data_IF_467322662083
#
_entry.id   IF_467322662083
#
_cell.length_a   1.000
_cell.length_b   1.000
_cell.length_c   1.000
_cell.angle_alpha   90.00
_cell.angle_beta   90.00
_cell.angle_gamma   90.00
#
_symmetry.space_group_name_H-M   'P 1'
#
loop_
_entity.id
_entity.type
_entity.pdbx_description
1 polymer ?
#
# COMPACT_ATOMS: atom_id res chain seq x y z
N UNK A 1 5.91 30.63 3.65
CA UNK A 1 5.99 29.93 5.05
C UNK A 1 6.71 28.35 5.36
N UNK A 2 7.78 28.71 3.98
CA UNK A 2 9.03 27.40 3.64
C UNK A 2 8.35 25.86 3.37
N UNK A 3 8.67 24.98 3.47
CA UNK A 3 8.54 23.89 2.79
C UNK A 3 7.73 22.77 3.92
N UNK A 4 8.00 23.09 5.35
CA UNK A 4 7.07 22.64 6.48
C UNK A 4 5.60 22.53 5.94
N UNK A 5 5.44 23.95 5.94
CA UNK A 5 3.88 24.54 5.25
C UNK A 5 3.49 24.13 4.40
N UNK A 6 4.00 23.69 3.32
CA UNK A 6 3.65 23.52 1.93
C UNK A 6 3.60 21.78 1.84
N UNK A 7 4.18 21.04 2.90
CA UNK A 7 4.00 19.76 2.94
C UNK A 7 2.72 19.47 4.09
N UNK A 8 2.89 20.49 4.80
CA UNK A 8 1.28 20.27 5.56
C UNK A 8 0.03 20.69 4.68
N UNK A 9 0.17 21.38 3.92
CA UNK A 9 -0.65 21.88 3.12
C UNK A 9 -1.45 20.36 1.98
N UNK A 10 0.15 19.83 2.20
CA UNK A 10 -0.04 18.59 0.87
C UNK A 10 0.85 19.13 -0.73
N UNK A 11 1.15 19.78 -0.64
CA UNK A 11 1.14 20.64 -1.91
C UNK A 11 2.24 19.63 -2.57
N UNK A 12 3.36 19.10 -1.73
CA UNK A 12 4.58 18.69 -2.82
C UNK A 12 3.67 17.32 -3.63
N UNK A 13 3.19 16.50 -2.17
CA UNK A 13 2.89 15.49 -2.05
C UNK A 13 1.53 15.32 -3.68
N UNK A 14 0.56 16.17 -3.81
CA UNK A 14 -0.52 16.42 -4.84
C UNK A 14 -0.23 16.70 -6.12
N UNK A 15 0.98 17.31 -6.17
CA UNK A 15 1.94 17.50 -7.23
C UNK A 15 2.26 16.49 -8.35
N UNK A 16 3.30 15.59 -7.15
CA UNK A 16 3.30 13.97 -7.70
C UNK A 16 2.31 12.94 -7.92
N UNK A 17 1.47 13.45 -7.20
CA UNK A 17 0.45 12.39 -7.37
C UNK A 17 -0.61 12.84 -8.87
N UNK A 18 -0.79 13.66 -9.08
CA UNK A 18 -1.17 14.53 -10.43
C UNK A 18 -0.06 14.09 -11.89
N UNK A 19 1.32 14.17 -11.39
CA UNK A 19 2.43 14.05 -11.91
C UNK A 19 2.11 12.74 -12.35
N UNK A 20 2.38 11.65 -11.63
CA UNK A 20 1.92 10.01 -11.87
C UNK A 20 0.92 9.85 -12.67
N UNK A 21 -0.06 10.09 -12.28
CA UNK A 21 -1.35 9.72 -13.04
C UNK A 21 -1.59 10.13 -14.07
N UNK A 22 -0.98 11.42 -14.82
CA UNK A 22 -1.24 11.76 -15.86
C UNK A 22 0.05 10.94 -17.12
N UNK A 23 1.28 10.52 -16.26
CA UNK A 23 2.10 9.48 -17.00
C UNK A 23 1.35 8.21 -16.95
N UNK A 24 1.23 7.44 -15.86
CA UNK A 24 0.43 6.34 -15.63
C UNK A 24 -0.46 6.28 -17.56
N UNK A 25 -1.65 7.29 -17.58
CA UNK A 25 -2.49 7.13 -18.47
C UNK A 25 -2.09 7.23 -19.69
N UNK A 26 -0.75 8.15 -19.99
CA UNK A 26 -0.18 8.32 -21.00
C UNK A 26 0.57 6.70 -21.66
N UNK A 27 0.90 6.04 -20.59
CA UNK A 27 1.49 4.74 -20.79
C UNK A 27 0.14 3.85 -20.95
N UNK A 28 -1.17 3.78 -20.66
CA UNK A 28 -1.96 2.82 -20.50
C UNK A 28 -2.63 2.87 -22.22
N UNK A 29 -2.51 4.20 -22.16
CA UNK A 29 -3.12 5.19 -23.92
C UNK A 29 -1.89 4.35 -24.80
N UNK A 30 -1.12 4.16 -24.80
CA UNK A 30 0.17 3.64 -25.61
C UNK A 30 1.12 5.35 -26.25
N UNK A 31 0.68 6.26 -25.52
CA UNK A 31 1.65 7.95 -25.99
C UNK A 31 2.77 7.92 -25.64
N UNK A 32 2.89 6.87 -24.17
CA UNK A 32 4.44 6.71 -23.86
C UNK A 32 4.76 5.37 -24.31
N UNK A 33 5.43 4.87 -24.75
CA UNK A 33 6.46 3.50 -24.85
C UNK A 33 6.90 3.44 -23.81
N UNK A 34 6.46 2.21 -23.36
CA UNK A 34 7.76 1.53 -22.34
C UNK A 34 8.29 -0.06 -23.45
N UNK A 35 9.15 -0.05 -23.70
CA UNK A 35 9.26 -1.21 -24.09
C UNK A 35 9.38 -2.84 -23.32
N UNK A 36 8.84 -3.59 -23.73
CA UNK A 36 8.18 -4.97 -22.80
C UNK A 36 7.11 -4.86 -21.97
N UNK A 37 6.78 -3.35 -21.53
CA UNK A 37 5.52 -3.42 -20.68
C UNK A 37 4.74 -2.94 -21.46
N UNK A 38 4.15 -1.96 -22.44
CA UNK A 38 3.27 -1.66 -22.91
C UNK A 38 3.06 -2.04 -24.48
N UNK A 39 4.69 -2.14 -25.42
CA UNK A 39 4.72 -2.28 -26.52
C UNK A 39 6.01 -3.28 -26.83
N UNK A 40 6.15 -3.53 -28.22
CA UNK A 40 7.68 -4.51 -28.10
C UNK A 40 7.59 -5.93 -27.22
N UNK A 41 6.45 -6.34 -26.31
CA UNK A 41 6.11 -7.44 -25.37
C UNK A 41 6.75 -8.62 -26.81
N UNK A 42 7.56 -9.87 -26.07
CA UNK A 42 7.09 -11.35 -26.55
C UNK A 42 6.25 -11.95 -25.74
N UNK A 43 5.44 -12.92 -27.16
CA UNK A 43 4.31 -13.56 -27.45
C UNK A 43 4.60 -14.81 -25.73
N UNK A 44 5.95 -15.10 -25.72
CA UNK A 44 6.21 -16.41 -24.48
C UNK A 44 7.34 -15.65 -23.82
N UNK A 45 7.56 -15.34 -22.60
CA UNK A 45 8.79 -15.08 -21.91
C UNK A 45 9.39 -16.44 -21.02
N UNK A 46 10.25 -16.94 -21.31
CA UNK A 46 11.14 -17.28 -20.39
C UNK A 46 10.94 -17.13 -18.85
N UNK A 47 10.92 -18.15 -17.91
CA UNK A 47 10.80 -17.88 -16.63
C UNK A 47 11.97 -17.18 -16.12
N UNK A 48 12.18 -16.46 -15.33
CA UNK A 48 13.43 -15.39 -14.59
C UNK A 48 13.19 -16.26 -13.40
N UNK A 49 14.80 -17.05 -12.97
CA UNK A 49 15.09 -17.14 -11.49
C UNK A 49 15.14 -15.89 -10.95
N UNK A 50 13.63 -16.15 -10.02
CA UNK A 50 14.06 -14.70 -9.40
C UNK A 50 14.25 -14.96 -7.77
N UNK A 51 15.14 -14.08 -7.11
CA UNK A 51 15.81 -14.05 -6.08
C UNK A 51 14.20 -13.97 -4.86
N UNK A 52 14.15 -14.89 -4.51
CA UNK A 52 12.71 -15.24 -3.36
C UNK A 52 13.57 -15.12 -2.10
N UNK A 53 12.68 -14.12 -1.24
CA UNK A 53 13.20 -14.11 0.34
C UNK A 53 12.30 -14.66 1.54
N UNK A 54 12.61 -15.34 2.07
CA UNK A 54 11.86 -16.61 3.37
C UNK A 54 11.60 -15.64 4.37
N UNK A 55 10.64 -14.93 3.70
CA UNK A 55 9.85 -13.38 4.94
C UNK A 55 9.97 -14.18 6.39
N UNK A 56 9.20 -15.36 6.38
CA UNK A 56 9.05 -16.06 7.79
C UNK A 56 10.45 -16.46 8.30
N UNK A 57 11.34 -16.76 7.78
CA UNK A 57 12.70 -17.18 8.13
C UNK A 57 13.31 -15.65 8.93
N UNK A 58 13.32 -14.76 7.76
CA UNK A 58 13.94 -13.35 8.14
C UNK A 58 13.39 -13.00 9.53
N UNK A 59 12.02 -12.91 9.46
CA UNK A 59 11.30 -12.87 10.70
C UNK A 59 11.60 -12.99 11.88
N UNK A 60 11.76 -14.23 12.24
CA UNK A 60 12.45 -15.46 12.62
C UNK A 60 13.43 -14.83 13.59
N UNK A 61 14.61 -14.87 12.81
CA UNK A 61 15.76 -14.50 13.27
C UNK A 61 16.12 -12.94 13.39
N UNK A 62 15.32 -11.77 13.15
CA UNK A 62 15.66 -10.91 13.17
C UNK A 62 14.62 -10.42 14.58
N UNK A 63 13.75 -11.07 14.87
CA UNK A 63 13.08 -11.61 16.76
C UNK A 63 14.21 -12.15 17.35
N UNK A 64 14.49 -13.59 17.03
CA UNK A 64 16.00 -14.35 18.03
C UNK A 64 16.86 -12.99 18.42
N UNK A 65 16.90 -12.22 17.07
CA UNK A 65 18.63 -11.15 17.33
C UNK A 65 17.97 -9.87 18.53
N UNK A 66 17.20 -9.86 18.08
CA UNK A 66 16.55 -8.47 19.33
C UNK A 66 16.56 -9.05 20.19
N UNK A 67 15.90 -10.82 20.70
CA UNK A 67 15.70 -10.95 21.76
C UNK A 67 16.86 -11.24 22.59
N UNK A 68 18.31 -12.05 21.89
CA UNK A 68 19.59 -11.82 22.66
C UNK A 68 20.34 -10.46 22.67
N UNK A 69 19.87 -9.53 21.81
CA UNK A 69 20.47 -8.27 22.08
C UNK A 69 19.87 -7.67 23.55
N UNK A 70 18.50 -7.46 23.34
CA UNK A 70 17.56 -7.39 24.80
C UNK A 70 18.21 -7.97 26.39
N UNK A 71 18.38 -9.46 26.02
CA UNK A 71 19.04 -10.63 27.30
C UNK A 71 20.57 -9.94 27.76
N UNK A 72 21.33 -9.74 26.54
CA UNK A 72 22.87 -9.34 27.14
C UNK A 72 23.25 -7.85 27.08
N UNK A 73 22.25 -6.89 26.59
CA UNK A 73 22.44 -5.71 27.01
C UNK A 73 22.58 -5.68 28.85
N UNK A 74 23.41 -4.18 28.80
CA UNK A 74 23.07 -3.22 30.42
C UNK A 74 21.66 -2.60 30.12
N UNK A 75 20.75 -3.27 30.85
CA UNK A 75 19.93 -2.88 31.16
C UNK A 75 19.04 -0.88 31.70
N UNK A 76 20.47 -0.94 32.51
CA UNK A 76 20.58 0.16 33.09
C UNK A 76 21.02 1.38 32.42
N UNK A 77 21.85 1.34 31.67
CA UNK A 77 22.48 2.06 30.69
C UNK A 77 21.52 2.42 29.77
N UNK A 78 20.82 1.38 29.10
CA UNK A 78 20.01 1.30 27.95
C UNK A 78 18.92 2.06 28.51
N UNK A 79 18.09 1.77 29.73
CA UNK A 79 17.74 2.67 30.31
C UNK A 79 17.15 4.39 30.30
N UNK A 80 18.74 4.71 30.96
CA UNK A 80 18.98 5.72 31.28
C UNK A 80 19.40 6.41 29.63
N UNK A 81 19.74 5.93 28.56
CA UNK A 81 19.69 6.47 27.01
C UNK A 81 18.23 6.50 26.42
N UNK A 82 17.28 5.88 26.91
CA UNK A 82 16.06 6.64 26.42
C UNK A 82 15.14 7.29 27.45
N UNK A 83 15.48 7.55 28.61
CA UNK A 83 15.16 8.67 29.23
C UNK A 83 16.16 9.81 28.91
N UNK A 84 16.92 9.88 28.48
CA UNK A 84 17.96 11.17 28.12
C UNK A 84 17.12 11.69 26.63
N UNK A 85 16.91 10.81 25.63
CA UNK A 85 15.82 11.20 24.48
C UNK A 85 15.23 11.40 24.28
N UNK A 86 13.88 11.44 25.58
CA UNK A 86 12.85 11.40 26.12
C UNK A 86 13.03 12.83 26.94
N UNK A 87 13.98 13.18 27.47
CA UNK A 87 13.80 14.39 27.96
C UNK A 87 14.48 16.08 26.77
N UNK A 88 15.29 15.29 26.36
CA UNK A 88 16.17 15.89 25.23
C UNK A 88 14.79 16.61 24.36
N UNK A 89 13.75 15.33 23.83
CA UNK A 89 12.51 15.76 23.62
C UNK A 89 11.91 16.45 24.06
N UNK A 90 11.60 16.75 24.97
CA UNK A 90 10.36 17.41 25.58
C UNK A 90 11.10 18.53 25.71
N UNK A 91 12.38 18.72 26.16
CA UNK A 91 12.87 20.68 26.45
C UNK A 91 13.17 21.45 25.60
N UNK A 92 13.99 20.25 24.31
CA UNK A 92 14.51 21.12 23.02
C UNK A 92 15.70 21.28 23.35
N UNK A 93 16.41 20.91 24.55
CA UNK A 93 17.97 21.52 24.64
C UNK A 93 18.75 20.10 25.07
N UNK A 94 19.78 20.15 23.85
CA UNK A 94 20.75 18.57 23.28
C UNK A 94 20.48 18.39 22.01
N UNK A 95 21.20 17.77 21.81
CA UNK A 95 20.92 16.76 20.45
C UNK A 95 20.50 15.29 20.19
N UNK A 96 19.16 15.29 19.80
CA UNK A 96 18.34 14.32 19.89
C UNK A 96 19.47 12.81 18.82
N UNK A 97 20.67 13.75 17.91
CA UNK A 97 21.15 12.68 16.96
C UNK A 97 22.12 12.21 17.70
N UNK A 98 22.92 12.97 18.73
CA UNK A 98 24.00 12.41 19.42
C UNK A 98 23.43 11.51 20.50
N UNK A 99 22.33 11.91 21.14
CA UNK A 99 21.77 10.83 21.82
C UNK A 99 21.40 9.64 21.39
N UNK A 100 21.00 9.50 20.30
CA UNK A 100 20.17 8.06 19.81
C UNK A 100 21.60 7.44 19.06
N UNK A 101 22.75 8.11 18.87
CA UNK A 101 23.53 7.00 18.82
C UNK A 101 24.54 6.84 20.31
N UNK A 102 24.67 7.35 20.53
CA UNK A 102 24.71 6.84 22.47
C UNK A 102 23.83 5.41 22.69
N UNK A 103 22.65 6.31 22.75
CA UNK A 103 21.00 4.98 22.90
C UNK A 103 21.90 3.59 22.03
N UNK A 104 22.15 3.63 21.12
CA UNK A 104 22.78 2.74 19.44
C UNK A 104 23.52 2.13 20.51
N UNK A 105 24.84 2.50 20.58
CA UNK A 105 25.74 2.35 21.66
C UNK A 105 25.35 1.37 22.72
N UNK A 106 24.59 1.58 23.77
CA UNK A 106 24.26 1.06 24.83
C UNK A 106 23.23 -0.43 24.40
N UNK A 107 23.18 -0.85 22.80
CA UNK A 107 22.55 -1.45 22.72
C UNK A 107 20.74 -1.04 22.40
N UNK A 108 20.55 -0.38 23.08
CA UNK A 108 19.04 0.30 22.42
C UNK A 108 18.36 0.14 20.86
N UNK A 109 17.13 -0.92 20.67
CA UNK A 109 17.00 -0.72 19.45
C UNK A 109 16.46 0.45 18.73
N UNK A 110 16.06 0.26 17.79
CA UNK A 110 15.59 1.70 16.28
C UNK A 110 14.18 1.62 16.68
N UNK A 111 13.10 0.95 17.31
CA UNK A 111 11.96 0.75 18.02
C UNK A 111 11.95 1.20 18.96
N UNK A 112 12.75 1.11 20.16
CA UNK A 112 12.84 1.57 21.90
C UNK A 112 13.10 3.13 21.57
N UNK A 113 14.52 3.96 20.42
CA UNK A 113 14.91 4.93 20.36
C UNK A 113 13.34 5.90 19.78
N UNK A 114 13.14 5.09 18.64
CA UNK A 114 11.54 5.86 18.27
C UNK A 114 10.44 6.07 18.77
N UNK A 115 9.84 4.76 20.11
CA UNK A 115 8.96 4.87 20.93
C UNK A 115 9.22 6.04 22.16
N UNK A 116 10.53 6.23 22.75
CA UNK A 116 11.12 7.36 23.33
C UNK A 116 10.55 8.43 22.72
N UNK A 117 11.05 8.91 21.38
CA UNK A 117 10.61 9.97 20.87
C UNK A 117 8.60 10.27 20.11
N UNK A 118 8.04 9.19 20.39
CA UNK A 118 6.65 9.11 19.80
C UNK A 118 6.15 9.47 20.86
N UNK A 119 6.40 9.30 22.15
CA UNK A 119 6.14 9.79 23.68
C UNK A 119 5.50 11.68 23.58
N UNK A 120 6.74 11.91 22.72
CA UNK A 120 6.58 13.60 23.26
C UNK A 120 6.12 13.79 21.94
N UNK A 121 6.30 13.54 20.57
CA UNK A 121 6.15 14.08 19.40
C UNK A 121 4.59 13.45 18.95
N UNK A 122 4.29 12.17 19.51
CA UNK A 122 3.19 11.24 18.90
C UNK A 122 4.04 11.19 17.26
N UNK A 123 3.08 9.97 16.48
CA UNK A 123 2.76 9.67 15.40
C UNK A 123 2.53 10.03 14.36
N UNK A 124 3.07 10.64 13.43
CA UNK A 124 2.77 11.89 12.54
C UNK A 124 1.58 10.93 11.61
N UNK A 125 0.38 11.55 11.47
CA UNK A 125 -0.52 10.87 10.53
C UNK A 125 -0.78 11.86 8.91
N UNK A 126 -0.28 11.81 8.22
CA UNK A 126 -0.35 12.19 6.61
C UNK A 126 -2.17 12.11 6.25
N UNK A 127 -2.78 13.50 6.56
CA UNK A 127 -3.73 13.84 5.38
C UNK A 127 -3.64 13.04 4.43
N UNK A 128 -4.99 12.39 4.01
CA UNK A 128 -4.83 11.70 2.58
C UNK A 128 -5.87 12.56 1.86
N UNK A 129 -5.16 13.23 0.60
CA UNK A 129 -5.93 13.71 -0.29
C UNK A 129 -6.23 12.89 -1.49
N UNK A 130 -7.01 12.87 -1.96
CA UNK A 130 -7.36 12.05 -3.28
C UNK A 130 -7.46 13.32 -4.41
N UNK A 131 -7.28 12.89 -5.50
CA UNK A 131 -7.23 14.21 -6.63
C UNK A 131 -7.72 12.70 -7.89
N UNK A 132 -8.58 13.49 -8.59
CA UNK A 132 -9.90 12.84 -9.29
C UNK A 132 -10.20 13.92 -10.58
N UNK A 133 -10.32 13.13 -12.44
CA UNK A 133 -10.60 13.54 -13.30
C UNK A 133 -8.63 13.68 -13.63
N UNK A 134 -7.55 13.95 -13.39
CA UNK A 134 -6.44 13.50 -13.87
C UNK A 134 -6.41 12.63 -15.12
N UNK A 135 -6.56 11.28 -14.35
CA UNK A 135 -6.15 10.10 -15.45
C UNK A 135 -7.32 10.16 -16.44
N UNK A 136 -8.84 10.86 -16.52
CA UNK A 136 -9.72 10.32 -17.43
C UNK A 136 -9.49 11.54 -17.93
N UNK A 137 -9.05 12.44 -18.17
CA UNK A 137 -8.38 14.06 -19.01
C UNK A 137 -7.53 13.39 -19.71
N UNK A 138 -6.46 12.59 -19.33
CA UNK A 138 -5.21 11.77 -20.15
C UNK A 138 -5.33 11.06 -20.52
N UNK A 139 -5.98 9.92 -20.73
CA UNK A 139 -6.72 9.19 -21.26
C UNK A 139 -7.74 8.92 -22.08
N UNK A 140 -7.81 9.93 -23.72
CA UNK A 140 -9.33 10.21 -23.88
C UNK A 140 -9.08 9.67 -24.91
N UNK A 141 -10.39 8.60 -25.13
CA UNK A 141 -10.86 7.69 -26.43
C UNK A 141 -10.07 6.61 -26.65
N UNK A 142 -9.93 6.03 -25.03
CA UNK A 142 -9.62 4.92 -24.78
C UNK A 142 -10.96 3.65 -24.84
N UNK A 143 -10.74 2.73 -25.48
CA UNK A 143 -11.82 2.38 -25.27
C UNK A 143 -12.47 1.42 -24.07
N UNK A 144 -11.15 0.69 -23.64
CA UNK A 144 -10.93 0.10 -22.31
C UNK A 144 -11.81 0.96 -21.06
N UNK A 145 -11.44 1.94 -21.07
CA UNK A 145 -11.71 2.83 -20.14
C UNK A 145 -13.09 3.57 -20.17
N UNK A 146 -13.83 3.36 -21.23
CA UNK A 146 -15.47 4.17 -21.44
C UNK A 146 -16.29 2.69 -21.27
N UNK A 147 -15.76 1.04 -21.32
CA UNK A 147 -16.34 0.42 -20.96
C UNK A 147 -16.31 0.21 -19.76
N UNK A 148 -15.03 0.41 -19.06
CA UNK A 148 -15.23 0.26 -17.66
C UNK A 148 -15.81 1.28 -16.99
N UNK A 149 -16.27 2.47 -17.45
CA UNK A 149 -17.11 3.56 -17.17
C UNK A 149 -18.46 3.03 -17.17
N UNK A 150 -18.93 2.41 -18.06
CA UNK A 150 -20.07 2.24 -18.41
C UNK A 150 -20.41 0.48 -17.00
N UNK A 151 -19.84 0.14 -17.32
CA UNK A 151 -19.65 -1.23 -16.36
C UNK A 151 -19.80 -0.98 -14.83
N UNK A 152 -19.31 0.40 -14.24
CA UNK A 152 -19.15 0.87 -13.15
C UNK A 152 -20.82 1.53 -13.11
N UNK A 153 -21.24 2.19 -14.12
CA UNK A 153 -22.71 2.57 -14.36
C UNK A 153 -23.75 1.54 -14.11
N UNK A 154 -23.65 0.44 -15.05
CA UNK A 154 -24.60 -0.44 -14.94
C UNK A 154 -24.28 -0.74 -13.78
N UNK A 155 -23.23 -1.35 -12.65
CA UNK A 155 -23.48 -1.60 -11.67
C UNK A 155 -23.98 -0.81 -10.51
N UNK A 156 -23.97 0.39 -10.44
CA UNK A 156 -24.70 1.26 -9.76
C UNK A 156 -25.79 1.21 -10.04
N UNK A 157 -26.34 1.43 -11.45
CA UNK A 157 -28.15 0.91 -11.44
C UNK A 157 -28.52 -0.23 -10.55
N UNK A 158 -27.66 -1.61 -11.00
CA UNK A 158 -28.27 -3.10 -10.41
C UNK A 158 -28.06 -2.90 -8.58
N UNK A 159 -27.24 -2.10 -7.91
CA UNK A 159 -26.75 -1.89 -6.99
C UNK A 159 -27.44 -1.19 -6.14
N UNK A 160 -27.92 0.30 -6.91
CA UNK A 160 -28.22 0.97 -6.01
C UNK A 160 -27.46 1.76 -5.02
N UNK A 161 -25.70 1.94 -5.56
CA UNK A 161 -24.27 2.46 -4.80
C UNK A 161 -23.58 2.26 -5.93
N UNK A 162 -22.39 2.70 -5.89
CA UNK A 162 -21.22 2.89 -6.79
C UNK A 162 -20.58 1.79 -6.38
N UNK A 163 -19.77 0.75 -7.55
CA UNK A 163 -19.01 0.00 -6.59
C UNK A 163 -17.82 0.51 -5.80
N UNK A 164 -17.69 0.25 -4.96
CA UNK A 164 -16.63 0.40 -3.66
C UNK A 164 -15.33 -0.20 -3.54
N UNK A 165 -14.26 0.43 -3.54
CA UNK A 165 -13.03 -0.32 -3.13
C UNK A 165 -12.08 0.33 -2.42
N UNK A 166 -11.59 -0.31 -1.25
CA UNK A 166 -10.71 0.32 -0.25
C UNK A 166 -9.30 -0.45 -0.98
N UNK A 167 -8.19 0.87 -1.25
CA UNK A 167 -6.68 0.12 -1.55
C UNK A 167 -6.09 0.16 -0.37
N UNK A 168 -5.53 -0.78 0.38
CA UNK A 168 -4.53 -0.88 1.25
C UNK A 168 -3.51 -1.12 1.33
N UNK A 169 -2.52 -0.80 2.12
CA UNK A 169 -1.32 -1.17 1.99
C UNK A 169 -0.96 -1.15 3.72
N UNK A 170 0.05 -2.92 3.42
CA UNK A 170 -0.54 -3.62 4.88
C UNK A 170 1.43 -3.68 4.96
N UNK A 171 1.49 -3.45 6.19
CA UNK A 171 3.23 -4.16 6.16
C UNK A 171 4.25 -2.67 6.52
N UNK A 172 5.40 -3.25 6.23
CA UNK A 172 6.40 -2.12 6.33
C UNK A 172 6.66 -1.77 4.72
N UNK A 173 5.88 -1.43 3.76
CA UNK A 173 5.58 -1.42 2.56
C UNK A 173 5.43 0.64 2.67
N UNK A 174 6.43 1.13 2.13
CA UNK A 174 6.36 2.97 1.85
C UNK A 174 5.87 3.30 0.31
N UNK A 175 5.85 2.05 -0.17
CA UNK A 175 5.61 2.69 -1.85
C UNK A 175 4.00 2.46 -2.12
N UNK A 176 3.79 3.89 -1.66
CA UNK A 176 2.49 3.97 -2.20
C UNK A 176 2.08 4.77 -3.07
N UNK A 177 3.16 5.60 -4.55
CA UNK A 177 2.77 5.80 -5.69
C UNK A 177 1.77 4.77 -6.28
N UNK A 178 2.33 3.70 -6.51
CA UNK A 178 1.30 3.32 -7.40
C UNK A 178 -0.22 2.99 -6.81
N UNK A 179 -0.33 2.14 -5.72
CA UNK A 179 -1.41 2.51 -5.10
C UNK A 179 -2.64 3.67 -5.36
N UNK A 180 -1.98 4.59 -4.87
CA UNK A 180 -2.66 6.28 -5.35
C UNK A 180 -3.18 6.39 -6.59
N UNK A 181 -1.86 5.94 -7.87
CA UNK A 181 -2.46 6.01 -9.08
C UNK A 181 -3.14 4.85 -9.58
N UNK A 182 -3.34 3.73 -9.43
CA UNK A 182 -4.48 3.13 -9.25
C UNK A 182 -5.67 3.63 -8.22
N UNK A 183 -5.93 4.03 -7.49
CA UNK A 183 -7.09 4.88 -6.86
C UNK A 183 -7.38 6.10 -6.94
N UNK A 184 -6.61 6.65 -7.83
CA UNK A 184 -7.18 7.75 -8.89
C UNK A 184 -8.00 7.30 -9.90
N UNK A 185 -7.27 6.50 -10.65
CA UNK A 185 -7.93 6.06 -12.29
C UNK A 185 -8.88 4.83 -11.54
N UNK A 186 -9.06 4.35 -10.40
CA UNK A 186 -10.91 3.82 -10.32
C UNK A 186 -11.70 4.65 -9.54
N UNK A 187 -11.12 5.74 -9.54
CA UNK A 187 -11.92 7.00 -8.98
C UNK A 187 -12.72 7.11 -10.02
N UNK A 188 -11.56 8.01 -11.38
CA UNK A 188 -12.27 8.26 -12.33
C UNK A 188 -12.75 7.58 -13.83
N UNK A 189 -12.89 5.81 -13.30
CA UNK A 189 -13.71 5.59 -13.77
C UNK A 189 -15.32 4.91 -13.15
N UNK A 190 -15.01 5.61 -12.06
CA UNK A 190 -16.41 5.90 -11.37
C UNK A 190 -16.67 4.44 -9.84
N UNK A 191 -15.54 4.44 -9.25
CA UNK A 191 -15.35 3.54 -8.08
C UNK A 191 -15.58 4.73 -7.02
N UNK A 192 -16.70 4.42 -5.82
CA UNK A 192 -15.86 4.85 -4.52
C UNK A 192 -14.74 4.54 -3.89
N UNK A 193 -13.75 4.94 -3.75
CA UNK A 193 -12.43 4.42 -3.59
C UNK A 193 -12.08 5.15 -2.22
N UNK A 194 -11.67 4.50 -1.51
CA UNK A 194 -10.79 4.50 -0.23
C UNK A 194 -9.75 4.39 0.02
N UNK A 195 -8.75 5.35 0.75
CA UNK A 195 -7.03 4.81 0.36
C UNK A 195 -6.96 4.49 2.00
N UNK A 196 -6.65 3.46 2.53
CA UNK A 196 -6.05 2.96 3.88
C UNK A 196 -4.68 3.94 4.10
N UNK A 197 -4.39 3.89 5.26
CA UNK A 197 -3.06 4.86 5.91
C UNK A 197 -1.60 3.44 5.74
N UNK A 198 -0.38 3.77 5.40
CA UNK A 198 0.19 3.20 5.83
C UNK A 198 0.81 2.48 6.32
N UNK A 199 1.59 1.18 6.23
CA UNK A 199 1.72 0.47 7.83
C UNK A 199 0.33 -0.50 8.00
N UNK A 200 -0.53 -0.07 8.09
CA UNK A 200 -1.22 -1.13 8.31
C UNK A 200 -1.18 -2.40 8.52
N UNK A 201 -1.60 -2.98 9.89
CA UNK A 201 -2.00 -4.59 9.70
C UNK A 201 -2.68 -4.92 9.09
N UNK A 202 -2.80 -6.46 8.89
CA UNK A 202 -3.91 -7.25 8.48
C UNK A 202 -5.07 -6.73 8.92
N UNK A 203 -5.13 -6.91 10.43
CA UNK A 203 -6.33 -6.74 11.33
C UNK A 203 -6.96 -5.05 11.12
N UNK A 204 -6.16 -4.42 10.87
CA UNK A 204 -6.53 -3.09 10.49
C UNK A 204 -7.01 -2.40 9.35
N UNK A 205 -6.74 -3.37 8.31
CA UNK A 205 -6.84 -2.83 6.85
C UNK A 205 -8.64 -4.14 6.68
N UNK A 206 -8.67 -4.66 7.27
CA UNK A 206 -10.07 -5.77 7.16
C UNK A 206 -11.16 -5.26 8.35
N UNK A 207 -10.71 -4.45 9.29
CA UNK A 207 -11.33 -3.82 10.11
C UNK A 207 -12.24 -2.62 9.45
N UNK A 208 -11.20 -1.67 8.69
CA UNK A 208 -11.67 -0.53 7.80
C UNK A 208 -12.47 -0.98 6.70
N UNK A 209 -11.94 -2.27 5.92
CA UNK A 209 -12.41 -2.35 4.75
C UNK A 209 -14.39 -2.73 5.58
N UNK A 210 -14.41 -3.25 6.18
CA UNK A 210 -16.07 -3.62 6.90
C UNK A 210 -16.21 -2.22 7.39
N UNK A 211 -16.11 -1.49 8.06
CA UNK A 211 -16.10 -0.47 8.64
C UNK A 211 -16.96 0.81 7.33
N UNK A 212 -16.05 0.44 6.30
CA UNK A 212 -16.21 1.12 5.23
C UNK A 212 -17.16 0.77 3.85
N UNK A 213 -17.77 -0.51 4.57
CA UNK A 213 -18.78 -1.48 3.74
C UNK A 213 -18.22 -1.78 2.49
N UNK A 214 -16.87 -1.80 1.96
CA UNK A 214 -17.02 -1.98 1.04
C UNK A 214 -17.24 -3.18 -0.01
N UNK A 215 -17.27 -2.82 -1.00
CA UNK A 215 -16.82 -4.34 -1.75
C UNK A 215 -16.24 -5.33 -2.33
N UNK A 216 -14.76 -4.22 -2.77
CA UNK A 216 -13.13 -4.79 -3.11
C UNK A 216 -12.49 -4.31 -1.55
N UNK A 217 -11.61 -5.37 -1.25
CA UNK A 217 -10.13 -4.95 -0.64
C UNK A 217 -8.62 -4.77 -1.77
N UNK A 218 -8.17 -4.14 -2.38
CA UNK A 218 -7.32 -4.02 -2.79
C UNK A 218 -5.98 -3.88 -2.28
N UNK A 219 -4.99 -4.89 -2.44
CA UNK A 219 -3.79 -4.61 -1.41
C UNK A 219 -3.26 -4.32 -2.69
N UNK A 220 -1.87 -3.40 -2.27
CA UNK A 220 -1.17 -3.05 -2.97
C UNK A 220 0.07 -3.53 -2.57
N UNK A 221 1.29 -4.20 -2.76
CA UNK A 221 2.54 -4.83 -2.49
C UNK A 221 3.34 -4.50 -2.96
N UNK A 222 4.82 -4.01 -2.79
CA UNK A 222 5.84 -4.23 -3.61
C UNK A 222 6.97 -4.62 -2.80
N UNK A 223 7.04 -4.63 -1.32
CA UNK A 223 8.32 -5.08 -0.64
C UNK A 223 7.86 -6.39 -0.37
N UNK A 224 7.73 -7.65 -1.26
CA UNK A 224 6.94 -9.20 -0.89
C UNK A 224 6.60 -9.86 0.31
N UNK A 225 6.05 -9.00 0.60
CA UNK A 225 4.90 -9.40 2.18
C UNK A 225 4.07 -9.94 1.62
N UNK A 226 3.57 -9.51 -0.02
CA UNK A 226 1.92 -10.55 -0.24
C UNK A 226 1.91 -12.04 0.06
N UNK A 227 2.86 -12.74 0.36
CA UNK A 227 2.73 -14.23 0.70
C UNK A 227 1.97 -14.50 2.05
N UNK A 228 2.63 -13.40 3.24
CA UNK A 228 2.50 -13.31 4.47
C UNK A 228 0.98 -12.54 4.83
N UNK A 229 0.53 -11.56 4.00
CA UNK A 229 -0.04 -10.42 4.61
C UNK A 229 -1.35 -10.90 3.96
N UNK A 230 -1.65 -11.08 2.77
CA UNK A 230 -2.75 -11.14 1.70
C UNK A 230 -3.74 -12.67 2.24
N UNK A 231 -3.22 -13.71 2.82
CA UNK A 231 -3.85 -14.51 3.28
C UNK A 231 -4.23 -14.09 4.67
N UNK A 232 -3.35 -13.40 5.83
CA UNK A 232 -3.99 -13.10 7.07
C UNK A 232 -5.38 -12.04 6.67
N UNK A 233 -5.11 -11.04 5.80
CA UNK A 233 -6.57 -10.19 5.94
C UNK A 233 -7.65 -11.02 5.35
N UNK A 234 -7.62 -12.17 4.79
CA UNK A 234 -8.74 -12.84 4.19
C UNK A 234 -9.07 -13.20 5.47
N UNK A 235 -8.06 -14.07 5.67
CA UNK A 235 -8.70 -14.92 7.81
C UNK A 235 -9.60 -13.50 8.53
N UNK A 236 -8.76 -12.56 8.65
CA UNK A 236 -9.18 -11.34 9.15
C UNK A 236 -10.47 -11.01 8.56
N UNK A 237 -10.76 -10.83 7.35
CA UNK A 237 -12.24 -10.76 6.69
C UNK A 237 -13.25 -12.25 7.10
N UNK A 238 -12.85 -13.00 7.30
CA UNK A 238 -13.54 -14.04 7.81
C UNK A 238 -14.27 -14.18 8.95
N UNK A 239 -13.19 -13.55 10.18
CA UNK A 239 -13.45 -13.17 11.53
C UNK A 239 -14.22 -12.43 11.49
N UNK A 240 -14.48 -11.30 10.82
CA UNK A 240 -15.71 -10.74 10.84
C UNK A 240 -16.89 -10.86 9.78
N UNK A 241 -16.92 -12.42 9.17
CA UNK A 241 -18.07 -12.62 8.84
C UNK A 241 -18.47 -11.89 7.09
N UNK A 242 -17.42 -10.88 6.92
CA UNK A 242 -17.37 -10.32 5.43
C UNK A 242 -16.29 -11.33 4.30
N UNK A 243 -16.49 -12.52 4.00
CA UNK A 243 -16.08 -13.15 2.70
C UNK A 243 -17.04 -13.29 1.46
N UNK A 244 -17.38 -12.00 1.51
CA UNK A 244 -18.55 -11.10 0.77
C UNK A 244 -17.39 -9.98 -0.04
N UNK A 245 -15.81 -9.97 0.41
CA UNK A 245 -15.67 -8.43 0.07
C UNK A 245 -14.57 -9.42 -0.78
N UNK A 246 -14.55 -8.80 -1.83
CA UNK A 246 -13.23 -9.41 -2.94
C UNK A 246 -12.24 -9.13 -2.39
N UNK A 247 -11.01 -9.68 -2.16
CA UNK A 247 -9.54 -9.26 -2.22
C UNK A 247 -8.85 -9.51 -3.18
N UNK A 248 -8.29 -8.44 -4.05
CA UNK A 248 -7.72 -8.07 -5.01
C UNK A 248 -6.07 -7.61 -4.95
N UNK A 249 -4.96 -8.41 -5.28
CA UNK A 249 -3.97 -7.84 -4.78
C UNK A 249 -2.93 -7.30 -6.15
N UNK A 250 -2.40 -6.49 -6.06
CA UNK A 250 -1.70 -5.48 -7.42
C UNK A 250 -0.27 -4.91 -6.42
N UNK A 251 1.21 -4.77 -7.73
CA UNK A 251 1.92 -4.21 -7.66
C UNK A 251 2.56 -5.19 -8.07
N UNK A 252 4.52 -4.92 -7.44
CA UNK A 252 5.36 -5.93 -8.16
C UNK A 252 5.07 -7.40 -7.52
N UNK A 253 4.31 -8.16 -7.83
CA UNK A 253 4.20 -9.74 -7.73
C UNK A 253 4.39 -10.48 -8.80
N UNK A 254 5.59 -11.47 -8.52
CA UNK A 254 5.91 -12.42 -9.10
C UNK A 254 5.29 -13.09 -9.72
N UNK A 255 4.95 -13.69 -10.92
CA UNK A 255 3.84 -14.63 -11.53
C UNK A 255 4.18 -16.17 -11.14
N UNK A 256 5.02 -16.51 -10.49
CA UNK A 256 5.26 -18.14 -9.96
C UNK A 256 4.56 -17.92 -8.52
N UNK A 257 3.82 -16.42 -7.81
CA UNK A 257 3.20 -16.42 -6.46
C UNK A 257 1.51 -16.24 -6.79
N UNK A 258 1.18 -16.43 -8.01
CA UNK A 258 -0.30 -15.89 -8.37
C UNK A 258 -1.04 -17.24 -7.84
N UNK A 259 -0.46 -18.29 -8.23
CA UNK A 259 -1.44 -19.41 -8.06
C UNK A 259 -1.56 -19.74 -6.46
N UNK A 260 -0.35 -19.25 -5.53
CA UNK A 260 -0.44 -19.15 -4.58
C UNK A 260 -1.23 -18.18 -3.68
N UNK A 261 -1.11 -16.74 -4.30
CA UNK A 261 -2.33 -16.06 -3.84
C UNK A 261 -4.24 -16.34 -4.09
N UNK A 262 -4.05 -16.76 -5.12
CA UNK A 262 -5.63 -17.59 -5.38
C UNK A 262 -6.07 -18.86 -4.67
N UNK A 263 -4.79 -19.52 -4.35
CA UNK A 263 -5.05 -20.55 -3.61
C UNK A 263 -5.61 -19.77 -2.32
N UNK A 264 -4.99 -18.57 -1.64
CA UNK A 264 -5.24 -18.45 -0.64
C UNK A 264 -6.47 -17.36 -0.57
N UNK A 265 -7.39 -17.19 -1.53
CA UNK A 265 -8.85 -16.96 -1.96
C UNK A 265 -8.73 -15.19 -2.33
N UNK A 266 -7.22 -14.58 -3.16
CA UNK A 266 -7.69 -13.44 -4.00
C UNK A 266 -8.20 -13.89 -5.09
N UNK A 267 -8.99 -12.89 -5.47
CA UNK A 267 -9.79 -13.34 -6.34
C UNK A 267 -9.46 -12.80 -7.97
N UNK A 268 -8.20 -12.01 -7.85
CA UNK A 268 -7.78 -11.43 -8.71
C UNK A 268 -5.98 -10.63 -8.17
N UNK A 269 -5.16 -10.69 -9.42
CA UNK A 269 -3.49 -10.66 -8.97
C UNK A 269 -3.68 -9.96 -10.53
N UNK A 270 -3.40 -8.29 -10.07
CA UNK A 270 -2.47 -6.94 -11.19
C UNK A 270 -1.08 -7.12 -10.83
N UNK A 271 -0.07 -7.54 -11.92
CA UNK A 271 1.06 -7.61 -11.91
C UNK A 271 1.35 -6.12 -12.73
N UNK A 272 3.26 -6.13 -12.69
CA UNK A 272 3.34 -4.64 -14.22
C UNK A 272 3.13 -4.77 -14.91
N UNK A 273 2.46 -3.38 -15.79
CA UNK A 273 1.79 -3.18 -17.19
C UNK A 273 0.31 -3.81 -17.35
N UNK A 274 -0.33 -4.22 -16.45
CA UNK A 274 -1.68 -4.45 -15.88
C UNK A 274 -2.62 -3.01 -16.55
N UNK A 275 -3.18 -2.28 -17.79
CA UNK A 275 -3.71 -1.11 -17.66
C UNK A 275 -4.73 -1.11 -16.45
N UNK A 276 -5.52 0.28 -16.00
CA UNK A 276 -6.22 0.69 -14.81
C UNK A 276 -7.30 0.11 -15.17
N UNK A 277 -7.98 0.17 -16.73
CA UNK A 277 -8.71 0.17 -17.09
C UNK A 277 -9.28 -1.68 -17.18
N UNK A 278 -8.93 -2.07 -17.95
CA UNK A 278 -8.69 -3.60 -17.69
C UNK A 278 -8.61 -4.63 -16.52
N UNK A 279 -8.04 -3.96 -15.58
CA UNK A 279 -8.58 -4.40 -13.99
C UNK A 279 -9.39 -3.79 -13.76
N UNK A 280 -10.03 -3.04 -14.03
CA UNK A 280 -11.43 -2.43 -13.70
C UNK A 280 -12.41 -2.83 -13.93
N UNK A 281 -12.24 -3.53 -15.63
CA UNK A 281 -13.54 -3.77 -16.12
C UNK A 281 -13.15 -5.59 -15.56
N UNK A 282 -12.17 -6.38 -15.09
CA UNK A 282 -12.21 -7.64 -15.00
C UNK A 282 -13.16 -7.81 -13.40
N UNK A 283 -12.43 -6.37 -12.67
CA UNK A 283 -13.38 -6.56 -10.96
C UNK A 283 -15.01 -6.14 -11.14
N UNK A 284 -15.04 -5.17 -12.15
CA UNK A 284 -16.55 -4.94 -12.22
C UNK A 284 -17.39 -6.33 -13.13
N UNK A 285 -16.71 -6.77 -14.10
CA UNK A 285 -17.20 -8.29 -14.50
C UNK A 285 -17.80 -9.23 -13.55
N UNK A 286 -16.63 -9.81 -12.56
CA UNK A 286 -17.09 -10.80 -11.50
C UNK A 286 -18.08 -10.11 -10.31
N UNK A 287 -18.16 -8.59 -10.46
CA UNK A 287 -19.12 -8.05 -9.43
C UNK A 287 -20.34 -8.34 -9.59
N UNK A 288 -20.61 -8.04 -11.04
CA UNK A 288 -21.52 -8.07 -11.74
C UNK A 288 -22.42 -9.93 -12.12
N UNK A 289 -21.72 -11.04 -12.05
CA UNK A 289 -22.00 -12.23 -11.71
C UNK A 289 -22.52 -12.20 -10.50
N UNK A 290 -22.14 -12.10 -9.77
CA UNK A 290 -22.63 -12.45 -8.37
C UNK A 290 -24.17 -11.39 -8.02
#
# INVERSE_FOLDING_TARGET
GGMTKAIEAGIPKLRIEEAAARKQARIDSTQDIIVGVNKYRLEKEDPLHILDVDNDMVRKQQVARLEEIKASRNSEKAQKSIEALTECAKTGNGNLLALAVEAARNRVTLGEISDALEVVFGRHKAQIKSISGVYSQAIKNDESFEKAKQLANDFAKKEGRRPRIMIAKMGQDGHDRGAKVVATGYADVGFDVDIGPLFQTPQEAAKQAVENDVHILGVSSLAAGHKTLVPQVIEELKKYGREDIMVIVGGVIPAQDYQYLFDAGAVAVFGPGTKISEAAISILEVLMEE
#
